data_IF_110376817211
#
_entry.id   IF_110376817211
#
_cell.length_a   1.000
_cell.length_b   1.000
_cell.length_c   1.000
_cell.angle_alpha   90.00
_cell.angle_beta   90.00
_cell.angle_gamma   90.00
#
_symmetry.space_group_name_H-M   'P 1'
#
loop_
_entity.id
_entity.type
_entity.pdbx_description
1 polymer ?
#
# COMPACT_ATOMS: atom_id res chain seq x y z
N UNK A 1 -7.64 11.55 -8.09
CA UNK A 1 -8.78 12.61 -7.42
C UNK A 1 -7.89 12.37 -6.13
N UNK A 2 -6.99 12.42 -5.60
CA UNK A 2 -6.06 12.39 -4.66
C UNK A 2 -5.67 13.46 -3.90
N UNK A 3 -5.65 14.53 -4.63
CA UNK A 3 -4.95 16.33 -4.33
C UNK A 3 -6.30 16.53 -3.40
N UNK A 4 -7.43 16.54 -3.83
CA UNK A 4 -8.27 16.52 -2.36
C UNK A 4 -8.17 16.68 -1.26
N UNK A 5 -8.16 15.06 -1.26
CA UNK A 5 -8.28 14.05 0.25
C UNK A 5 -6.71 14.72 0.98
N UNK A 6 -5.54 14.83 0.06
CA UNK A 6 -4.25 15.07 1.11
C UNK A 6 -4.50 16.66 1.02
N UNK A 7 -5.11 17.61 0.59
CA UNK A 7 -4.82 18.91 0.78
C UNK A 7 -5.95 19.13 2.10
N UNK A 8 -7.11 18.38 2.02
CA UNK A 8 -8.01 18.32 3.19
C UNK A 8 -7.41 17.91 4.65
N UNK A 9 -7.02 16.60 4.67
CA UNK A 9 -6.27 15.76 5.13
C UNK A 9 -4.46 15.79 5.44
N UNK A 10 -4.06 16.53 5.53
CA UNK A 10 -2.39 16.05 5.35
C UNK A 10 -1.57 15.44 6.27
N UNK A 11 -2.33 15.48 7.17
CA UNK A 11 -1.65 14.13 7.96
C UNK A 11 -2.05 13.04 8.37
N UNK A 12 -3.31 12.94 7.35
CA UNK A 12 -3.78 11.48 7.22
C UNK A 12 -2.74 10.30 5.65
N UNK A 13 -2.34 9.89 6.19
CA UNK A 13 -1.27 9.00 5.39
C UNK A 13 -2.17 7.43 5.15
N UNK A 14 -2.60 7.33 4.43
CA UNK A 14 -3.17 5.71 4.15
C UNK A 14 -2.19 4.50 3.98
N UNK A 15 -0.98 4.08 3.56
CA UNK A 15 -0.04 4.14 3.39
C UNK A 15 0.55 3.67 4.73
N UNK A 16 0.60 4.53 5.88
CA UNK A 16 1.31 4.51 6.29
C UNK A 16 0.31 3.76 7.87
N UNK A 17 -0.66 4.56 7.57
CA UNK A 17 -2.01 3.94 8.33
C UNK A 17 -2.10 2.22 8.51
N UNK A 18 -2.31 1.84 6.90
CA UNK A 18 -1.73 0.22 6.18
C UNK A 18 -1.30 -0.73 7.06
N UNK A 19 0.08 0.20 7.08
CA UNK A 19 1.43 -0.64 7.31
C UNK A 19 0.84 -1.14 9.26
N UNK A 20 0.66 0.29 9.56
CA UNK A 20 0.26 -0.12 10.89
C UNK A 20 -0.99 -1.32 11.61
N UNK A 21 -1.96 -1.30 10.71
CA UNK A 21 -3.20 -1.94 10.83
C UNK A 21 -2.64 -3.22 10.02
N UNK A 22 -2.24 -3.92 9.39
CA UNK A 22 -1.65 -5.15 9.24
C UNK A 22 -1.51 -6.00 10.07
N UNK A 23 -0.06 -6.22 11.14
CA UNK A 23 0.05 -6.60 11.92
C UNK A 23 -1.08 -6.87 13.29
N UNK A 24 -2.51 -5.98 13.17
CA UNK A 24 -2.88 -6.55 13.68
C UNK A 24 -4.31 -7.07 13.27
N UNK A 25 -4.66 -7.29 11.64
CA UNK A 25 -4.83 -8.31 10.91
C UNK A 25 -4.48 -9.54 10.71
N UNK A 26 -3.30 -9.32 10.72
CA UNK A 26 -2.37 -10.59 10.19
C UNK A 26 -2.45 -11.64 11.98
N UNK A 27 -2.51 -11.11 12.71
CA UNK A 27 -2.92 -11.48 14.29
C UNK A 27 -4.41 -12.19 14.52
N UNK A 28 -5.17 -11.72 13.66
CA UNK A 28 -6.61 -12.21 13.58
C UNK A 28 -7.52 -11.17 14.79
N UNK A 29 -6.97 -9.75 15.23
CA UNK A 29 -7.26 -9.35 16.16
C UNK A 29 -8.42 -8.11 15.93
N UNK A 30 -9.29 -8.90 15.18
CA UNK A 30 -10.05 -7.85 14.59
C UNK A 30 -11.35 -6.71 15.24
N UNK A 31 -11.10 -7.36 16.15
CA UNK A 31 -11.89 -6.25 17.60
C UNK A 31 -10.92 -4.82 17.61
N UNK A 32 -9.76 -5.07 17.87
CA UNK A 32 -8.58 -4.44 17.73
C UNK A 32 -8.45 -2.86 16.66
N UNK A 33 -8.64 -4.12 15.64
CA UNK A 33 -8.56 -3.55 14.19
C UNK A 33 -9.73 -2.29 13.94
N UNK A 34 -10.68 -2.64 14.55
CA UNK A 34 -11.86 -2.08 14.30
C UNK A 34 -11.92 -0.56 14.88
N UNK A 35 -11.30 -0.95 15.97
CA UNK A 35 -11.29 0.42 16.98
C UNK A 35 -10.59 1.00 16.73
N UNK A 36 -9.40 0.88 16.50
CA UNK A 36 -8.25 1.51 15.63
C UNK A 36 -8.66 2.53 14.45
N UNK A 37 -9.17 1.71 13.28
CA UNK A 37 -9.75 2.19 12.44
C UNK A 37 -10.77 3.01 12.71
N UNK A 38 -11.62 3.35 13.96
CA UNK A 38 -12.62 4.18 14.09
C UNK A 38 -12.35 5.25 14.27
N UNK A 39 -11.30 4.62 15.65
CA UNK A 39 -10.44 6.21 15.96
C UNK A 39 -10.01 6.93 14.72
N UNK A 40 -9.40 6.56 14.12
CA UNK A 40 -8.28 7.12 13.36
C UNK A 40 -9.39 8.01 11.73
N UNK A 41 -10.59 7.16 11.79
CA UNK A 41 -11.58 7.83 10.75
C UNK A 41 -12.33 9.05 11.72
N UNK A 42 -12.66 9.12 12.55
CA UNK A 42 -13.12 9.65 13.87
C UNK A 42 -12.48 11.49 13.95
N UNK A 43 -11.20 10.82 13.78
CA UNK A 43 -9.78 12.17 14.26
C UNK A 43 -10.07 12.85 12.88
N UNK A 44 -9.93 11.98 11.33
CA UNK A 44 -10.64 12.76 10.74
C UNK A 44 -11.65 13.31 9.96
N UNK A 45 -12.44 12.78 10.57
CA UNK A 45 -13.83 13.97 10.03
C UNK A 45 -13.93 15.38 11.50
N UNK A 46 -13.36 14.65 12.52
CA UNK A 46 -13.16 15.77 13.40
C UNK A 46 -12.52 16.71 13.13
N UNK A 47 -11.44 16.22 12.19
CA UNK A 47 -10.73 17.24 10.99
C UNK A 47 -11.31 18.59 10.53
N UNK A 48 -12.21 17.53 8.98
CA UNK A 48 -12.88 18.29 8.12
C UNK A 48 -14.20 19.08 8.48
N UNK A 49 -14.82 19.04 9.78
CA UNK A 49 -15.72 19.56 10.53
C UNK A 49 -14.82 20.99 11.32
N UNK A 50 -13.77 20.78 11.87
CA UNK A 50 -12.79 21.68 12.42
C UNK A 50 -12.75 23.31 10.72
N UNK A 51 -12.11 22.52 9.86
CA UNK A 51 -12.00 22.81 8.65
C UNK A 51 -13.27 23.67 8.04
N UNK A 52 -14.91 23.51 8.80
CA UNK A 52 -15.58 24.17 8.02
C UNK A 52 -16.06 23.43 6.39
N UNK A 53 -15.66 21.98 6.49
CA UNK A 53 -16.19 21.49 4.91
C UNK A 53 -17.32 21.25 5.01
N UNK A 54 -18.08 21.03 3.54
CA UNK A 54 -19.41 21.20 3.66
C UNK A 54 -20.09 19.53 4.53
N UNK A 55 -20.89 19.21 4.37
CA UNK A 55 -21.12 17.58 4.85
C UNK A 55 -20.96 17.00 3.31
N UNK A 56 -21.45 17.19 2.66
CA UNK A 56 -21.29 16.02 1.12
C UNK A 56 -19.82 16.10 0.93
N UNK A 57 -18.94 16.81 0.95
CA UNK A 57 -17.53 17.19 0.75
C UNK A 57 -16.73 16.38 1.64
N UNK A 58 -17.07 16.10 2.96
CA UNK A 58 -17.03 15.10 3.93
C UNK A 58 -17.11 14.08 4.32
N UNK A 59 -18.14 13.87 3.53
CA UNK A 59 -18.21 12.10 3.17
C UNK A 59 -17.72 11.52 1.76
N UNK A 60 -17.36 12.24 1.08
CA UNK A 60 -17.12 12.13 -0.44
C UNK A 60 -15.43 11.66 0.08
N UNK A 61 -14.96 12.67 0.58
CA UNK A 61 -13.24 12.96 1.46
C UNK A 61 -12.78 11.53 2.63
N UNK A 62 -14.05 11.35 3.18
CA UNK A 62 -14.12 9.83 3.79
C UNK A 62 -13.91 8.60 3.35
N UNK A 63 -14.78 8.79 2.29
CA UNK A 63 -15.08 7.61 1.35
C UNK A 63 -13.67 7.30 0.59
N UNK A 64 -13.14 7.90 0.06
CA UNK A 64 -12.27 7.89 -0.62
C UNK A 64 -10.81 7.67 0.42
N UNK A 65 -10.98 7.94 1.27
CA UNK A 65 -9.69 7.97 2.44
C UNK A 65 -9.69 6.39 2.65
N UNK A 66 -10.76 5.98 2.89
CA UNK A 66 -11.30 4.73 3.02
C UNK A 66 -11.09 4.04 2.19
N UNK A 67 -11.32 4.43 1.07
CA UNK A 67 -10.73 3.51 -0.69
C UNK A 67 -9.32 3.29 -0.18
N UNK A 68 -8.99 4.39 -0.12
CA UNK A 68 -7.10 4.38 -0.31
C UNK A 68 -6.60 3.34 0.81
N UNK A 69 -7.02 3.54 1.78
CA UNK A 69 -6.25 2.75 3.25
C UNK A 69 -6.53 1.03 2.75
N UNK A 70 -8.32 0.78 1.92
CA UNK A 70 -8.31 -0.48 1.56
C UNK A 70 -7.53 -0.90 0.50
N UNK A 71 -7.22 -0.48 -0.72
CA UNK A 71 -5.95 -0.58 -1.78
C UNK A 71 -4.70 -0.83 -1.01
N UNK A 72 -3.98 -0.34 0.09
CA UNK A 72 -3.25 -0.62 0.45
C UNK A 72 -2.92 -1.36 1.00
N UNK A 73 -4.36 -1.76 1.90
CA UNK A 73 -3.90 -3.08 2.68
C UNK A 73 -4.34 -4.28 2.16
N UNK A 74 -4.52 -4.03 0.70
CA UNK A 74 -4.77 -5.38 -0.01
C UNK A 74 -3.44 -5.82 -1.00
N UNK A 75 -2.49 -4.30 -1.00
CA UNK A 75 -0.84 -3.98 -1.54
C UNK A 75 -0.28 -4.56 -0.99
N UNK A 76 -0.45 -4.61 0.71
CA UNK A 76 0.45 -5.56 1.54
C UNK A 76 0.10 -7.14 1.85
N UNK A 77 -0.91 -7.03 2.30
CA UNK A 77 -1.13 -8.08 2.48
C UNK A 77 -1.52 -9.05 0.87
N UNK A 78 -1.75 -8.86 -0.27
CA UNK A 78 -1.53 -9.27 -1.38
C UNK A 78 0.24 -9.72 -1.97
N UNK A 79 0.48 -8.77 -1.70
CA UNK A 79 1.84 -8.63 -1.83
C UNK A 79 2.30 -10.54 -1.32
N UNK A 80 2.56 -10.08 0.37
CA UNK A 80 2.23 -11.59 1.33
C UNK A 80 2.27 -12.58 0.61
N UNK A 81 0.63 -12.88 0.09
CA UNK A 81 0.73 -14.20 -0.97
C UNK A 81 1.21 -14.08 -2.36
N UNK A 82 1.80 -13.42 -2.59
CA UNK A 82 2.47 -13.62 -3.80
C UNK A 82 4.37 -13.63 -3.77
N UNK A 83 4.44 -14.06 -2.79
CA UNK A 83 5.92 -14.43 -2.72
C UNK A 83 6.77 -13.27 -2.19
N UNK A 84 8.23 -13.42 -2.15
CA UNK A 84 8.67 -12.06 -1.27
C UNK A 84 8.84 -11.20 -2.30
N UNK A 85 8.68 -9.87 -1.58
CA UNK A 85 8.15 -8.55 -2.10
C UNK A 85 10.03 -8.32 -2.93
N UNK A 86 10.33 -8.53 -4.31
CA UNK A 86 11.39 -7.89 -4.44
C UNK A 86 12.51 -7.09 -3.57
N UNK A 87 13.03 -7.77 -3.14
CA UNK A 87 14.19 -6.89 -2.07
C UNK A 87 15.13 -5.81 -2.55
N UNK A 88 15.00 -4.39 -3.26
CA UNK A 88 15.55 -3.37 -3.72
C UNK A 88 16.14 -3.67 -4.94
N UNK A 89 15.39 -2.90 -5.86
CA UNK A 89 16.03 -3.24 -7.04
C UNK A 89 17.49 -2.98 -7.20
N UNK A 90 18.04 -3.75 -7.12
CA UNK A 90 19.50 -4.39 -7.77
C UNK A 90 19.83 -3.26 -8.72
N UNK A 91 20.76 -2.21 -8.73
CA UNK A 91 20.74 -1.10 -9.86
C UNK A 91 21.54 -2.14 -10.74
N UNK A 92 21.10 -1.75 -12.14
CA UNK A 92 20.99 -1.94 -13.19
C UNK A 92 22.08 -3.13 -13.82
N UNK A 93 23.61 -2.52 -12.95
CA UNK A 93 24.74 -3.43 -13.59
C UNK A 93 24.63 -5.07 -13.27
N UNK A 94 23.49 -5.45 -12.35
CA UNK A 94 23.74 -7.15 -12.14
C UNK A 94 22.64 -7.47 -13.24
N UNK A 95 21.98 -7.64 -13.58
CA UNK A 95 21.13 -7.93 -14.62
C UNK A 95 21.94 -8.31 -16.63
N UNK A 96 23.31 -7.85 -16.59
CA UNK A 96 23.48 -8.35 -17.77
C UNK A 96 24.40 -9.56 -17.72
N UNK A 97 24.97 -10.48 -16.07
CA UNK A 97 25.56 -11.44 -16.87
C UNK A 97 25.21 -12.23 -16.98
N UNK A 98 24.25 -12.81 -17.55
CA UNK A 98 23.13 -14.06 -18.20
C UNK A 98 24.09 -13.79 -19.63
N UNK A 99 25.42 -14.35 -19.39
CA UNK A 99 26.02 -15.08 -20.48
C UNK A 99 25.23 -16.04 -21.21
N UNK A 100 24.35 -16.18 -21.88
CA UNK A 100 24.35 -17.76 -22.93
C UNK A 100 25.49 -18.69 -22.96
N UNK A 101 25.90 -19.52 -22.40
CA UNK A 101 26.70 -20.62 -22.90
C UNK A 101 26.71 -20.77 -24.34
N UNK A 102 27.41 -20.23 -25.24
CA UNK A 102 27.76 -20.39 -26.65
C UNK A 102 27.50 -21.99 -26.94
N UNK A 103 27.21 -22.44 -27.83
CA UNK A 103 27.21 -24.26 -28.75
C UNK A 103 28.53 -24.20 -28.83
N UNK A 104 28.88 -25.43 -28.18
CA UNK A 104 30.18 -25.85 -28.88
C UNK A 104 29.39 -26.53 -30.37
N UNK A 105 29.77 -25.81 -31.10
CA UNK A 105 30.07 -26.48 -32.27
C UNK A 105 31.33 -27.36 -32.60
N UNK A 106 31.12 -28.54 -31.94
CA UNK A 106 32.33 -30.04 -31.79
C UNK A 106 31.88 -30.39 -33.46
N UNK A 107 32.81 -30.34 -34.21
CA UNK A 107 32.58 -31.27 -35.71
C UNK A 107 33.16 -32.63 -35.30
N UNK A 108 32.88 -33.65 -36.21
CA UNK A 108 33.54 -34.51 -36.30
C UNK A 108 33.50 -36.59 -36.33
N UNK A 109 33.36 -37.07 -36.77
CA UNK A 109 33.14 -38.48 -37.17
C UNK A 109 31.80 -38.84 -37.92
N UNK A 110 32.18 -39.91 -38.78
CA UNK A 110 33.28 -40.68 -39.09
C UNK A 110 32.40 -41.69 -40.47
#
# INVERSE_FOLDING_TARGET
>A
MWGMTGRLLPAFDPAAFAQMLVPILDRNDFDTAVAVWSAWKERAERQLVRGKVPEATRRLVLRDLTAAVRLEVYAIRGSIKCGPRPAQVASSAQVLSFRPRAAAGGGDRG
#
